data_IF_413106731455
#
_entry.id   IF_413106731455
#
_cell.length_a   1.000
_cell.length_b   1.000
_cell.length_c   1.000
_cell.angle_alpha   90.00
_cell.angle_beta   90.00
_cell.angle_gamma   90.00
#
_symmetry.space_group_name_H-M   'P 1'
#
loop_
_entity.id
_entity.type
_entity.pdbx_description
1 polymer ?
#
# COMPACT_ATOMS: atom_id res chain seq x y z
N UNK A 1 -5.10 -6.27 10.13
CA UNK A 1 -5.11 -5.07 9.99
C UNK A 1 -5.89 -4.42 10.84
N UNK A 2 -4.97 -3.39 11.07
CA UNK A 2 -5.32 -2.26 11.83
C UNK A 2 -6.23 -1.10 11.38
N UNK A 3 -7.55 -0.54 11.81
CA UNK A 3 -8.21 0.50 11.44
C UNK A 3 -9.22 0.48 10.35
N UNK A 4 -9.42 -1.54 10.24
CA UNK A 4 -10.39 -2.22 9.05
C UNK A 4 -11.58 -1.03 9.39
N UNK A 5 -12.22 -1.03 10.81
CA UNK A 5 -13.48 -0.30 11.34
C UNK A 5 -13.63 0.79 10.60
N UNK A 6 -12.34 1.90 10.75
CA UNK A 6 -12.28 3.32 10.35
C UNK A 6 -12.51 2.91 9.05
N UNK A 7 -11.93 2.71 8.08
CA UNK A 7 -12.04 2.18 6.57
C UNK A 7 -13.53 1.93 6.31
N UNK A 8 -14.07 0.97 6.84
CA UNK A 8 -15.73 0.32 6.82
C UNK A 8 -16.16 1.59 6.65
N UNK A 9 -16.44 2.39 7.77
CA UNK A 9 -17.26 3.54 8.30
C UNK A 9 -17.06 4.66 6.96
N UNK A 10 -15.65 5.25 6.62
CA UNK A 10 -15.39 6.03 5.69
C UNK A 10 -16.08 5.62 4.05
N UNK A 11 -15.62 3.95 3.88
CA UNK A 11 -16.23 3.31 2.59
C UNK A 11 -18.09 3.79 2.74
N UNK A 12 -18.77 3.28 4.02
CA UNK A 12 -20.33 3.41 3.84
C UNK A 12 -20.25 5.49 4.15
N UNK A 13 -19.90 5.96 3.98
CA UNK A 13 -19.66 7.21 4.25
C UNK A 13 -19.94 8.06 2.53
N UNK A 14 -18.90 6.85 1.77
CA UNK A 14 -18.90 7.15 0.47
C UNK A 14 -17.81 8.11 -0.01
N UNK A 15 -16.57 6.89 1.35
CA UNK A 15 -15.08 7.36 0.54
C UNK A 15 -14.51 6.56 -0.41
N UNK A 16 -13.81 6.27 -0.99
CA UNK A 16 -13.42 5.58 -2.50
C UNK A 16 -11.85 5.72 -3.04
N UNK A 17 -11.14 5.17 -2.20
CA UNK A 17 -9.37 5.53 -2.02
C UNK A 17 -9.53 4.68 -3.80
N UNK A 18 -8.36 5.56 -4.63
CA UNK A 18 -7.19 5.01 -5.79
C UNK A 18 -6.24 4.28 -5.51
N UNK A 19 -6.23 4.64 -3.99
CA UNK A 19 -4.77 4.72 -3.91
C UNK A 19 -4.42 3.73 -2.38
N UNK A 20 -3.60 3.17 -2.76
CA UNK A 20 -2.95 1.87 -0.98
C UNK A 20 -1.61 2.13 -1.11
N UNK A 21 -1.12 2.44 0.45
CA UNK A 21 0.27 2.29 0.44
C UNK A 21 0.58 0.62 1.31
N UNK A 22 1.54 -0.03 0.49
CA UNK A 22 1.71 -1.03 1.36
C UNK A 22 3.62 -1.40 1.75
N UNK A 23 3.52 -1.14 2.99
CA UNK A 23 4.80 -0.33 4.02
C UNK A 23 5.14 -1.94 4.93
N UNK A 24 6.34 -2.06 4.43
CA UNK A 24 7.27 -3.08 4.56
C UNK A 24 8.10 -2.26 6.35
N UNK A 25 7.53 -2.96 7.40
CA UNK A 25 8.66 -2.34 8.65
C UNK A 25 9.58 -3.12 8.76
N UNK A 26 10.85 -2.43 9.18
CA UNK A 26 11.92 -3.56 9.66
C UNK A 26 11.79 -3.62 11.14
N UNK A 27 10.96 -2.32 12.18
CA UNK A 27 10.70 -3.26 13.83
C UNK A 27 9.12 -2.64 13.67
N UNK A 28 8.91 -2.60 15.07
CA UNK A 28 7.74 -2.37 15.54
C UNK A 28 7.49 -0.77 15.27
N UNK A 29 7.06 0.11 14.84
CA UNK A 29 6.79 1.19 14.68
C UNK A 29 6.14 1.95 16.00
N UNK A 30 6.08 3.11 16.84
CA UNK A 30 5.57 2.88 17.91
C UNK A 30 4.18 4.02 17.13
N UNK A 31 2.73 3.52 17.45
CA UNK A 31 1.42 3.80 16.97
C UNK A 31 1.28 5.41 17.69
N UNK A 32 1.14 6.27 17.24
CA UNK A 32 1.11 7.71 17.37
C UNK A 32 0.02 8.51 17.01
N UNK A 33 -0.70 9.62 16.94
CA UNK A 33 -1.61 10.24 16.49
C UNK A 33 -1.92 10.79 14.95
N UNK A 34 -0.65 10.65 14.96
CA UNK A 34 0.15 10.45 12.90
C UNK A 34 0.85 9.65 12.17
N UNK A 35 0.48 8.42 13.26
CA UNK A 35 1.48 7.25 12.52
C UNK A 35 -0.46 5.83 12.82
N UNK A 36 -1.22 6.32 13.62
CA UNK A 36 -2.49 5.83 13.55
C UNK A 36 -3.31 5.56 12.33
N UNK A 37 -3.86 4.53 11.79
CA UNK A 37 -4.24 4.72 10.37
C UNK A 37 -6.06 5.25 10.41
N UNK A 38 -6.59 4.94 11.64
CA UNK A 38 -7.62 5.52 11.78
C UNK A 38 -7.56 7.07 12.28
N UNK A 39 -6.56 7.79 12.62
CA UNK A 39 -6.35 9.54 13.03
C UNK A 39 -6.82 10.24 11.51
N UNK A 40 -6.46 9.64 10.19
CA UNK A 40 -6.37 9.98 8.98
C UNK A 40 -7.40 9.63 7.90
N UNK A 41 -7.56 8.30 8.27
CA UNK A 41 -8.73 7.64 7.23
C UNK A 41 -9.70 8.00 7.56
N UNK A 42 -10.36 8.86 6.26
CA UNK A 42 -12.09 8.68 6.07
C UNK A 42 -12.37 10.56 6.67
N UNK A 43 -11.20 11.44 6.60
CA UNK A 43 -11.43 12.91 7.33
C UNK A 43 -11.37 13.54 5.55
N UNK A 44 -12.09 14.33 6.09
CA UNK A 44 -12.62 15.46 4.62
C UNK A 44 -12.13 16.81 5.67
N UNK A 45 -11.41 16.99 4.56
CA UNK A 45 -10.71 18.45 4.53
C UNK A 45 -11.47 19.51 2.67
N UNK A 46 -11.80 20.40 2.76
CA UNK A 46 -13.03 21.26 1.45
C UNK A 46 -13.69 20.33 0.97
N UNK A 47 -14.97 19.52 1.34
CA UNK A 47 -15.12 18.63 1.18
C UNK A 47 -14.57 17.39 -0.15
N UNK A 48 -13.49 17.09 0.24
CA UNK A 48 -12.89 16.03 -0.19
C UNK A 48 -12.25 15.02 0.68
N UNK A 49 -12.31 13.60 0.39
CA UNK A 49 -11.74 12.75 1.61
C UNK A 49 -10.16 12.73 1.54
N UNK A 50 -9.69 12.72 2.45
CA UNK A 50 -7.98 12.72 2.52
C UNK A 50 -7.84 11.56 3.56
N UNK A 51 -6.45 11.22 3.18
CA UNK A 51 -5.90 10.42 3.68
C UNK A 51 -5.64 8.73 2.51
N UNK A 52 -4.63 7.94 2.79
CA UNK A 52 -5.15 6.48 2.33
C UNK A 52 -4.95 5.58 2.77
N UNK A 53 -5.32 4.42 2.78
CA UNK A 53 -4.34 3.16 3.53
C UNK A 53 -3.60 3.00 3.23
N UNK A 54 -3.30 2.13 4.23
CA UNK A 54 -1.53 1.70 4.44
C UNK A 54 -1.78 0.48 4.78
N UNK A 55 -1.61 -0.56 4.70
CA UNK A 55 -0.83 -1.98 4.85
C UNK A 55 0.45 -2.32 5.41
N UNK A 56 0.42 -2.52 6.72
CA UNK A 56 1.83 -2.86 7.18
C UNK A 56 2.18 -4.19 7.27
N UNK A 57 2.95 -4.71 6.62
CA UNK A 57 3.51 -6.04 6.40
C UNK A 57 5.52 -5.74 7.17
N UNK A 58 5.95 -6.55 8.47
CA UNK A 58 6.67 -6.63 8.38
C UNK A 58 7.78 -7.68 7.72
N UNK A 59 9.33 -7.28 7.75
CA UNK A 59 9.91 -7.58 6.68
C UNK A 59 10.49 -9.03 6.79
N UNK A 60 9.98 -10.01 7.96
CA UNK A 60 10.14 -11.23 8.22
C UNK A 60 8.91 -12.26 7.77
N UNK A 61 8.05 -11.47 7.66
CA UNK A 61 6.63 -11.73 7.15
C UNK A 61 6.79 -12.05 5.20
N UNK A 62 6.28 -13.92 5.38
CA UNK A 62 6.58 -14.62 3.83
C UNK A 62 6.10 -13.83 3.13
N UNK A 63 6.20 -12.85 2.36
CA UNK A 63 5.58 -11.98 1.00
C UNK A 63 4.57 -13.29 0.21
N UNK A 64 4.87 -14.21 -0.11
CA UNK A 64 4.23 -15.20 -0.81
C UNK A 64 2.97 -15.48 -0.08
N UNK A 65 2.72 -15.80 1.40
CA UNK A 65 1.40 -16.18 2.00
C UNK A 65 0.90 -14.62 1.92
N UNK A 66 1.13 -13.74 2.07
CA UNK A 66 0.13 -12.16 2.01
C UNK A 66 -1.37 -12.29 1.22
N UNK A 67 -2.54 -11.97 1.92
CA UNK A 67 -3.32 -12.08 1.37
C UNK A 67 -4.20 -9.86 0.88
N UNK A 68 -3.75 -10.44 0.12
CA UNK A 68 -3.83 -8.72 -1.04
C UNK A 68 -5.42 -8.43 -1.89
N UNK A 69 -6.12 -9.68 -1.97
CA UNK A 69 -7.44 -8.85 -1.61
C UNK A 69 -8.01 -7.50 -1.88
N UNK A 70 -7.81 -6.81 -1.14
CA UNK A 70 -8.30 -5.75 -0.91
C UNK A 70 -7.49 -4.82 -1.75
N UNK A 71 -6.35 -5.13 -2.29
CA UNK A 71 -5.38 -3.97 -3.58
C UNK A 71 -6.53 -4.05 -4.91
N UNK A 72 -7.46 -4.74 -4.63
CA UNK A 72 -7.69 -4.92 -6.19
C UNK A 72 -8.59 -3.74 -6.84
N UNK A 73 -7.99 -3.15 -7.99
CA UNK A 73 -7.90 -1.91 -8.68
C UNK A 73 -7.90 -0.64 -8.34
N UNK A 74 -6.86 -0.72 -7.07
CA UNK A 74 -5.62 0.36 -6.50
C UNK A 74 -4.67 0.40 -7.48
N UNK A 75 -4.05 2.04 -6.85
CA UNK A 75 -2.47 2.05 -7.33
C UNK A 75 -2.13 1.65 -6.24
N UNK A 76 -0.90 0.54 -5.81
CA UNK A 76 -0.27 0.15 -4.91
C UNK A 76 1.09 0.65 -4.95
N UNK A 77 1.27 1.66 -3.99
CA UNK A 77 2.50 2.41 -3.38
C UNK A 77 3.34 1.18 -2.37
N UNK A 78 4.60 0.98 -2.76
CA UNK A 78 5.15 -0.13 -2.22
C UNK A 78 6.41 0.40 -1.54
N UNK A 79 6.41 0.51 -0.56
CA UNK A 79 7.81 1.24 0.68
C UNK A 79 8.24 -0.34 1.33
N UNK A 80 9.79 -0.40 0.63
CA UNK A 80 10.54 -1.43 0.95
C UNK A 80 12.12 -0.88 1.58
N UNK A 81 12.70 -2.12 2.44
CA UNK A 81 13.73 -1.93 2.62
C UNK A 81 15.04 -2.27 1.80
N UNK A 82 14.82 -2.80 0.83
CA UNK A 82 16.13 -3.30 -0.35
C UNK A 82 14.82 -3.69 -1.62
N UNK A 83 15.56 -3.32 -2.69
CA UNK A 83 14.95 -3.58 -4.01
C UNK A 83 14.57 -5.53 -3.90
N UNK A 84 15.38 -5.84 -3.07
CA UNK A 84 14.76 -7.66 -3.47
C UNK A 84 13.48 -7.59 -2.72
N UNK A 85 13.35 -6.84 -1.59
CA UNK A 85 12.06 -6.77 -0.77
C UNK A 85 10.63 -6.80 -1.21
N UNK A 86 10.97 -5.34 -2.04
CA UNK A 86 10.06 -4.59 -3.23
C UNK A 86 9.78 -5.69 -4.33
N UNK A 87 10.36 -6.54 -4.91
CA UNK A 87 10.62 -7.30 -6.00
C UNK A 87 9.50 -8.50 -5.28
N UNK A 88 9.59 -9.10 -4.25
CA UNK A 88 8.79 -9.81 -3.63
C UNK A 88 7.31 -9.49 -3.32
N UNK A 89 7.21 -8.29 -3.09
CA UNK A 89 5.90 -7.56 -2.39
C UNK A 89 5.31 -7.26 -3.89
N UNK A 90 6.18 -6.83 -4.86
CA UNK A 90 5.19 -6.13 -6.15
C UNK A 90 5.06 -7.64 -6.97
N UNK A 91 5.67 -8.79 -6.75
CA UNK A 91 5.53 -9.92 -7.54
C UNK A 91 4.07 -10.21 -6.91
N UNK A 92 3.86 -10.35 -5.19
CA UNK A 92 2.58 -11.06 -4.64
C UNK A 92 1.41 -9.94 -5.07
N UNK A 93 1.76 -8.62 -4.99
CA UNK A 93 0.63 -7.13 -5.26
C UNK A 93 -0.01 -7.93 -6.67
N UNK A 94 0.83 -8.02 -8.18
CA UNK A 94 0.66 -7.95 -8.71
C UNK A 94 -1.12 -10.03 -9.14
N UNK A 95 -0.74 -10.54 -8.05
CA UNK A 95 -1.38 -11.61 -8.13
C UNK A 95 -2.96 -11.22 -7.40
N UNK A 96 -3.27 -9.81 -7.79
CA UNK A 96 -4.45 -9.17 -6.81
C UNK A 96 -5.35 -8.51 -7.44
N UNK A 97 -4.49 -8.68 -8.75
CA UNK A 97 -5.60 -7.34 -9.68
C UNK A 97 -5.50 -5.97 -9.77
N UNK A 98 -4.24 -5.28 -8.68
CA UNK A 98 -3.99 -4.08 -8.56
C UNK A 98 -4.45 -3.06 -9.84
N UNK A 99 -4.61 -2.12 -9.90
CA UNK A 99 -4.78 -0.71 -11.38
C UNK A 99 -3.32 -0.49 -11.52
N UNK A 100 -2.27 -0.52 -10.92
CA UNK A 100 -1.03 -0.27 -11.10
C UNK A 100 -0.25 -0.73 -9.59
N UNK A 101 1.16 -1.12 -9.75
CA UNK A 101 2.40 -1.62 -8.98
C UNK A 101 3.34 -0.33 -8.78
N UNK A 102 3.67 0.30 -7.77
CA UNK A 102 4.82 1.38 -7.73
C UNK A 102 5.37 0.96 -6.86
N UNK A 103 7.14 0.31 -6.46
CA UNK A 103 8.39 0.69 -5.72
C UNK A 103 9.47 1.40 -6.21
N UNK A 104 9.87 2.07 -4.96
CA UNK A 104 10.94 3.04 -5.34
C UNK A 104 12.10 3.16 -3.77
N UNK A 105 13.01 3.03 -4.28
CA UNK A 105 14.12 3.18 -3.72
C UNK A 105 15.17 4.18 -4.03
N UNK A 106 16.38 3.93 -3.12
CA UNK A 106 17.77 4.33 -3.61
C UNK A 106 18.27 3.34 -4.86
N UNK A 107 17.62 2.45 -5.11
CA UNK A 107 18.28 1.82 -6.26
C UNK A 107 17.33 1.92 -7.39
N UNK A 108 16.44 3.05 -7.92
CA UNK A 108 15.42 2.86 -8.98
C UNK A 108 13.87 2.91 -8.56
N UNK A 109 13.24 2.61 -9.49
CA UNK A 109 11.71 2.10 -9.82
C UNK A 109 11.42 1.20 -10.47
N UNK A 110 10.73 0.56 -9.44
CA UNK A 110 9.77 -0.72 -10.26
C UNK A 110 8.21 -0.62 -10.40
N UNK A 111 7.81 -0.07 -11.63
CA UNK A 111 6.59 -0.57 -12.04
C UNK A 111 5.96 -1.31 -12.87
N UNK A 112 4.69 -2.19 -12.26
CA UNK A 112 3.86 -3.08 -12.99
C UNK A 112 2.75 -2.51 -12.89
N UNK A 113 2.86 -2.44 -14.43
CA UNK A 113 1.22 -2.19 -15.01
C UNK A 113 0.51 -3.45 -15.76
N UNK A 114 -0.75 -3.63 -15.72
CA UNK A 114 -1.64 -4.78 -16.45
C UNK A 114 -0.90 -5.02 -17.76
N UNK A 115 -0.90 -3.31 -18.44
CA UNK A 115 -0.88 -3.20 -20.13
C UNK A 115 0.76 -3.23 -20.64
N UNK A 116 1.76 -3.13 -19.62
CA UNK A 116 2.63 -2.96 -19.99
C UNK A 116 4.41 -3.70 -19.05
N UNK A 117 3.45 -4.89 -18.66
CA UNK A 117 4.33 -5.71 -17.58
C UNK A 117 5.14 -4.41 -16.79
N UNK A 118 5.69 -5.88 -16.00
CA UNK A 118 6.98 -5.13 -15.38
C UNK A 118 8.21 -3.95 -15.81
N UNK A 119 8.47 -2.76 -15.80
CA UNK A 119 9.52 -1.90 -15.85
C UNK A 119 10.46 -1.57 -14.81
N UNK A 120 11.63 -1.55 -15.08
CA UNK A 120 12.62 -0.76 -14.01
C UNK A 120 13.29 0.24 -14.54
N UNK A 121 13.67 1.41 -13.58
CA UNK A 121 14.17 2.73 -14.26
C UNK A 121 14.90 2.79 -13.25
N UNK A 122 16.26 2.75 -13.46
CA UNK A 122 17.87 2.97 -12.97
C UNK A 122 17.42 4.77 -12.62
N UNK A 123 18.42 5.18 -11.35
CA UNK A 123 18.85 6.40 -11.03
C UNK A 123 20.39 6.64 -11.66
#
# INVERSE_FOLDING_TARGET
>A
MIGHQSLIAARMGGYRPTDVWLTCLTAEQPCGRFTHPEAQLGQMTNGRWVGFPDIHIHDDENAAALDLRVVVGLVVHIVAPSRSRAMQLLRRVRDFSPAKAIASGEWGILLWDPAADLQELRV
#
